data_IF_084240829929
#
_entry.id   IF_084240829929
#
_cell.length_a   1.000
_cell.length_b   1.000
_cell.length_c   1.000
_cell.angle_alpha   90.00
_cell.angle_beta   90.00
_cell.angle_gamma   90.00
#
_symmetry.space_group_name_H-M   'P 1'
#
loop_
_entity.id
_entity.type
_entity.pdbx_description
1 polymer ?
#
# COMPACT_ATOMS: atom_id res chain seq x y z
N UNK A 1 24.49 8.98 11.57
CA UNK A 1 24.61 7.71 10.81
C UNK A 1 23.40 7.29 11.82
N UNK A 2 23.62 6.89 12.74
CA UNK A 2 23.04 6.13 13.98
C UNK A 2 21.37 6.85 13.86
N UNK A 3 21.09 7.98 13.82
CA UNK A 3 20.02 8.35 13.75
C UNK A 3 19.42 8.74 12.88
N UNK A 4 19.89 8.53 11.44
CA UNK A 4 19.38 8.33 10.04
C UNK A 4 19.01 6.85 10.32
N UNK A 5 18.86 5.52 10.49
CA UNK A 5 19.36 4.42 10.47
C UNK A 5 18.16 4.08 11.45
N UNK A 6 17.61 4.60 12.39
CA UNK A 6 17.01 4.68 13.25
C UNK A 6 15.59 5.36 12.53
N UNK A 7 15.59 6.34 11.97
CA UNK A 7 14.50 7.26 11.33
C UNK A 7 13.94 5.83 10.34
N UNK A 8 14.60 5.71 9.16
CA UNK A 8 15.03 4.58 8.06
C UNK A 8 13.82 3.84 8.86
N UNK A 9 14.36 3.06 9.97
CA UNK A 9 13.24 1.67 10.08
C UNK A 9 11.26 2.21 10.74
N UNK A 10 11.79 3.49 11.44
CA UNK A 10 10.56 4.46 12.18
C UNK A 10 9.82 4.73 11.32
N UNK A 11 10.42 5.23 9.81
CA UNK A 11 9.38 6.30 8.72
C UNK A 11 8.35 4.99 8.36
N UNK A 12 8.72 4.11 8.00
CA UNK A 12 7.68 2.99 7.23
C UNK A 12 6.86 2.47 8.38
N UNK A 13 7.12 2.27 9.90
CA UNK A 13 5.33 1.82 10.52
C UNK A 13 4.86 3.52 10.87
N UNK A 14 5.70 4.29 10.76
CA UNK A 14 4.80 5.70 11.02
C UNK A 14 3.89 5.50 10.33
N UNK A 15 3.01 7.11 10.89
CA UNK A 15 1.96 7.24 9.37
C UNK A 15 2.54 8.38 8.99
N UNK A 16 2.33 8.09 7.20
CA UNK A 16 2.31 9.00 5.81
C UNK A 16 1.45 9.67 5.61
N UNK A 17 1.59 10.39 4.28
CA UNK A 17 0.19 11.22 3.60
C UNK A 17 0.47 11.18 2.56
N UNK A 18 1.16 10.46 1.37
CA UNK A 18 1.73 9.67 0.48
C UNK A 18 2.19 8.56 0.49
N UNK A 19 2.19 8.12 -0.55
CA UNK A 19 3.03 6.65 -0.93
C UNK A 19 4.52 7.13 -1.59
N UNK A 20 3.93 8.03 -2.51
CA UNK A 20 5.22 9.27 -3.30
C UNK A 20 5.80 10.01 -2.51
N UNK A 21 5.16 11.22 -0.84
CA UNK A 21 5.82 11.19 0.42
C UNK A 21 6.84 10.14 1.02
N UNK A 22 6.17 8.61 1.03
CA UNK A 22 6.64 8.02 1.89
C UNK A 22 8.38 7.76 1.24
N UNK A 23 8.15 7.48 -0.41
CA UNK A 23 9.30 7.44 -1.14
C UNK A 23 10.27 8.43 -0.96
N UNK A 24 10.05 9.88 -1.59
CA UNK A 24 10.91 10.53 -0.89
C UNK A 24 11.63 10.79 0.00
N UNK A 25 10.93 10.44 1.18
CA UNK A 25 11.37 10.23 2.71
C UNK A 25 12.21 9.60 2.88
N UNK A 26 12.00 8.23 2.53
CA UNK A 26 13.14 7.40 2.44
C UNK A 26 14.37 7.67 1.31
N UNK A 27 14.36 8.08 0.60
CA UNK A 27 15.48 8.66 -0.83
C UNK A 27 15.93 9.34 0.01
N UNK A 28 14.90 10.50 0.44
CA UNK A 28 16.13 11.18 1.43
C UNK A 28 17.20 11.01 2.52
N UNK A 29 16.64 9.79 3.45
CA UNK A 29 17.67 9.22 4.25
C UNK A 29 18.43 7.95 3.48
N UNK A 30 18.44 7.21 2.39
CA UNK A 30 19.05 6.50 1.51
C UNK A 30 20.21 7.83 1.20
N UNK A 31 19.98 8.72 0.93
CA UNK A 31 21.47 9.92 1.13
C UNK A 31 21.78 10.45 1.50
N UNK A 32 21.06 10.34 2.85
CA UNK A 32 21.88 10.37 4.09
C UNK A 32 22.64 9.60 4.43
N UNK A 33 22.55 8.26 4.19
CA UNK A 33 23.23 7.13 4.80
C UNK A 33 24.16 6.47 4.04
N UNK A 34 23.68 6.16 2.55
CA UNK A 34 24.96 6.02 1.71
C UNK A 34 26.44 6.65 1.84
N UNK A 35 26.35 8.21 2.07
CA UNK A 35 27.47 8.76 1.96
C UNK A 35 28.50 8.46 3.03
N UNK A 36 27.73 8.30 4.05
CA UNK A 36 28.93 7.40 5.82
C UNK A 36 29.05 6.14 5.45
N UNK A 37 28.37 5.45 4.77
CA UNK A 37 28.58 4.09 4.47
C UNK A 37 29.61 3.64 3.29
N UNK A 38 29.41 4.66 2.62
CA UNK A 38 30.52 4.96 1.44
C UNK A 38 32.13 5.34 2.07
N UNK A 39 31.91 6.10 3.10
CA UNK A 39 32.93 6.38 3.81
C UNK A 39 33.92 5.93 4.06
N UNK A 40 33.19 4.67 5.17
CA UNK A 40 33.72 4.38 6.49
C UNK A 40 33.77 2.99 6.02
N UNK A 41 32.55 2.06 4.91
CA UNK A 41 32.91 0.75 4.79
C UNK A 41 32.77 0.39 3.52
N UNK A 42 32.88 1.34 2.68
CA UNK A 42 33.52 1.25 1.06
C UNK A 42 32.10 0.49 0.07
N UNK A 43 31.14 0.69 0.78
CA UNK A 43 29.55 0.28 0.44
C UNK A 43 28.46 0.89 0.66
N UNK A 44 27.25 1.07 -0.44
CA UNK A 44 25.86 1.31 0.22
C UNK A 44 25.24 0.35 0.75
N UNK A 45 24.83 0.96 2.17
CA UNK A 45 24.36 0.05 2.92
C UNK A 45 22.68 -0.28 2.50
N UNK A 46 22.27 1.15 1.98
CA UNK A 46 20.54 1.07 1.48
C UNK A 46 20.54 1.11 0.35
N UNK A 47 19.94 0.14 -0.07
CA UNK A 47 19.84 0.02 -1.96
C UNK A 47 18.27 0.53 -2.09
N UNK A 48 17.81 0.62 -2.87
CA UNK A 48 16.55 1.04 -3.87
C UNK A 48 15.41 0.01 -3.66
N UNK A 49 16.21 -1.41 -3.86
CA UNK A 49 15.38 -2.53 -3.50
C UNK A 49 14.77 -2.82 -2.16
N UNK A 50 15.45 -2.39 -1.16
CA UNK A 50 15.22 -2.27 0.35
C UNK A 50 14.43 -1.17 0.90
N UNK A 51 14.58 -0.34 -0.11
CA UNK A 51 13.17 1.20 -0.23
C UNK A 51 11.78 0.43 -0.49
N UNK A 52 12.02 -0.04 -1.48
CA UNK A 52 10.83 -0.67 -2.29
C UNK A 52 10.37 -1.26 -1.13
N UNK A 53 10.89 -2.82 -0.86
CA UNK A 53 10.67 -3.72 0.60
C UNK A 53 9.84 -3.37 1.49
N UNK A 54 10.44 -2.14 2.01
CA UNK A 54 10.12 -1.46 3.55
C UNK A 54 8.78 -0.97 3.14
N UNK A 55 8.68 -0.31 1.86
CA UNK A 55 7.28 0.41 1.62
C UNK A 55 6.04 -0.76 1.12
N UNK A 56 6.31 -1.45 0.42
CA UNK A 56 5.69 -2.94 0.30
C UNK A 56 5.35 -3.46 1.43
N UNK A 57 5.86 -3.82 2.37
CA UNK A 57 5.85 -4.56 4.23
C UNK A 57 4.60 -4.04 4.66
N UNK A 58 4.48 -2.40 3.86
CA UNK A 58 3.40 -1.75 5.13
C UNK A 58 2.22 -1.40 4.67
N UNK A 59 2.16 -1.77 2.88
CA UNK A 59 0.91 -1.65 2.55
C UNK A 59 0.21 -2.55 2.37
N UNK A 60 -1.16 -2.84 2.11
CA UNK A 60 -2.21 -3.74 2.30
C UNK A 60 -1.28 -4.57 0.58
N UNK A 61 -1.05 -6.10 0.69
CA UNK A 61 -1.02 -6.45 -0.50
C UNK A 61 -1.89 -7.39 -1.64
N UNK A 62 -2.70 -7.37 -1.10
CA UNK A 62 -4.50 -7.61 -1.50
C UNK A 62 -4.22 -6.33 -2.94
N UNK A 63 -3.94 -5.16 -3.08
CA UNK A 63 -4.34 -4.33 -3.97
C UNK A 63 -2.91 -4.38 -5.35
N UNK A 64 -1.76 -4.77 -4.71
CA UNK A 64 -0.85 -4.99 -5.51
C UNK A 64 -0.17 -5.99 -6.20
N UNK A 65 -0.72 -7.10 -5.16
CA UNK A 65 0.56 -8.05 -5.35
C UNK A 65 0.32 -8.65 -6.44
N UNK A 66 -0.38 -8.58 -7.48
CA UNK A 66 -0.47 -9.33 -8.87
C UNK A 66 0.30 -8.27 -9.57
N UNK A 67 0.52 -6.90 -9.17
CA UNK A 67 0.89 -6.27 -10.22
C UNK A 67 2.68 -6.15 -10.01
N UNK A 68 3.15 -6.18 -8.62
CA UNK A 68 4.21 -5.80 -8.71
C UNK A 68 5.47 -7.35 -9.06
N UNK A 69 5.54 -7.67 -9.53
CA UNK A 69 6.90 -9.05 -9.50
C UNK A 69 7.89 -8.24 -9.49
N UNK A 70 8.85 -9.41 -8.67
CA UNK A 70 10.16 -9.22 -8.42
C UNK A 70 11.09 -9.62 -9.92
N UNK A 71 11.33 -8.96 -10.36
CA UNK A 71 12.17 -8.65 -11.92
C UNK A 71 12.96 -7.39 -12.06
N UNK A 72 14.31 -7.96 -11.96
CA UNK A 72 15.65 -6.98 -12.29
C UNK A 72 15.16 -6.07 -12.96
N UNK A 73 14.62 -6.49 -14.13
CA UNK A 73 14.68 -5.00 -15.36
C UNK A 73 13.28 -4.33 -14.64
N UNK A 74 12.03 -4.34 -13.95
CA UNK A 74 10.99 -3.58 -13.46
C UNK A 74 10.84 -3.45 -12.10
N UNK A 75 11.83 -4.12 -11.63
CA UNK A 75 12.08 -3.81 -9.98
C UNK A 75 12.50 -2.41 -9.50
N UNK A 76 12.22 -1.26 -10.02
CA UNK A 76 12.94 0.37 -10.04
C UNK A 76 12.06 0.99 -9.57
N UNK A 77 12.22 2.04 -8.28
CA UNK A 77 11.72 2.69 -7.85
C UNK A 77 11.19 3.56 -8.56
N UNK A 78 11.08 4.14 -9.38
CA UNK A 78 10.07 4.76 -10.26
C UNK A 78 8.84 4.71 -10.61
N UNK A 79 9.53 2.77 -11.17
CA UNK A 79 8.42 2.18 -11.95
C UNK A 79 7.11 1.83 -10.55
N UNK A 80 7.55 0.97 -9.40
CA UNK A 80 6.92 0.79 -7.97
C UNK A 80 6.70 1.71 -7.39
N UNK A 81 6.97 2.96 -7.80
CA UNK A 81 6.33 4.11 -6.92
C UNK A 81 4.76 4.74 -7.83
N UNK A 82 5.19 4.45 -9.49
CA UNK A 82 4.16 4.62 -10.27
C UNK A 82 3.02 3.78 -10.07
N UNK A 83 3.10 2.94 -9.82
CA UNK A 83 2.03 1.44 -10.18
C UNK A 83 0.69 1.97 -8.22
N UNK A 84 2.01 2.11 -7.57
CA UNK A 84 1.38 2.11 -6.17
C UNK A 84 0.67 3.53 -6.06
N UNK A 85 0.99 4.44 -6.58
CA UNK A 85 0.65 5.73 -6.92
C UNK A 85 -0.56 5.89 -7.67
N UNK A 86 -0.53 4.99 -8.73
CA UNK A 86 -1.70 4.46 -9.38
C UNK A 86 -3.16 4.29 -8.52
N UNK A 87 -2.83 3.45 -7.38
CA UNK A 87 -3.47 2.34 -6.84
C UNK A 87 -4.26 2.93 -5.74
N UNK A 88 -3.25 3.72 -5.21
CA UNK A 88 -3.83 4.11 -4.14
C UNK A 88 -3.91 5.66 -3.92
N UNK A 89 -3.19 6.47 -5.15
CA UNK A 89 -3.26 7.76 -5.36
C UNK A 89 -2.66 8.80 -4.39
N UNK A 90 -3.70 9.83 -3.92
CA UNK A 90 -2.90 10.75 -2.67
C UNK A 90 -2.93 10.19 -1.36
N UNK A 91 -4.24 8.85 -1.40
CA UNK A 91 -4.28 8.59 0.18
C UNK A 91 -3.11 8.30 0.82
N UNK A 92 -3.21 9.11 2.26
CA UNK A 92 -2.57 8.48 3.63
C UNK A 92 -2.29 7.01 3.95
N UNK A 93 -1.18 6.53 4.78
CA UNK A 93 -1.45 5.27 5.34
C UNK A 93 -2.83 4.64 5.84
N UNK A 94 -3.63 5.68 6.80
CA UNK A 94 -4.49 5.49 7.15
C UNK A 94 -5.90 5.34 6.48
N UNK A 95 -5.94 6.23 5.43
CA UNK A 95 -6.59 5.85 4.02
C UNK A 95 -6.87 4.51 3.55
N UNK A 96 -5.64 4.03 3.40
CA UNK A 96 -5.16 3.01 2.64
C UNK A 96 -5.75 2.04 3.49
N UNK A 97 -5.69 1.75 4.80
CA UNK A 97 -5.60 0.72 5.48
C UNK A 97 -7.24 0.70 6.12
N UNK A 98 -8.32 1.32 5.35
CA UNK A 98 -9.04 2.08 5.76
C UNK A 98 -10.01 1.43 4.40
N UNK A 99 -9.51 0.87 3.28
CA UNK A 99 -9.67 0.76 2.06
C UNK A 99 -10.49 -0.83 2.02
N UNK A 100 -9.85 -1.67 2.77
CA UNK A 100 -10.02 -3.10 3.02
C UNK A 100 -11.88 -2.83 3.61
N UNK A 101 -12.06 -1.80 4.91
CA UNK A 101 -13.68 -1.85 5.08
C UNK A 101 -14.50 -1.30 4.41
N UNK A 102 -14.11 -0.36 3.15
CA UNK A 102 -15.36 -0.01 2.36
C UNK A 102 -15.63 -1.43 1.47
N UNK A 103 -15.17 -1.90 0.61
CA UNK A 103 -15.08 -3.26 -0.06
C UNK A 103 -15.91 -4.62 0.82
N UNK A 104 -16.14 -4.50 1.99
CA UNK A 104 -17.04 -5.49 2.76
C UNK A 104 -18.08 -4.68 3.01
N UNK A 105 -18.87 -3.31 3.43
CA UNK A 105 -19.43 -2.63 3.28
C UNK A 105 -20.45 -2.25 2.27
N UNK A 106 -19.84 -3.06 0.62
CA UNK A 106 -20.83 -2.84 -0.51
C UNK A 106 -21.26 -3.70 -0.11
N UNK A 107 -20.79 -4.99 0.06
CA UNK A 107 -21.58 -6.58 0.17
C UNK A 107 -22.67 -6.56 0.83
N UNK A 108 -22.44 -5.91 2.30
CA UNK A 108 -23.74 -6.34 3.53
C UNK A 108 -25.06 -4.91 2.64
N UNK A 109 -24.94 -4.45 2.21
CA UNK A 109 -25.98 -3.44 1.83
C UNK A 109 -26.33 -3.87 0.48
N UNK A 110 -26.47 -5.24 -0.31
CA UNK A 110 -27.19 -5.92 -1.15
C UNK A 110 -27.51 -6.90 -0.83
N UNK A 111 -28.00 -7.55 0.48
CA UNK A 111 -28.88 -8.67 0.71
C UNK A 111 -30.32 -8.64 1.32
N UNK A 112 -30.66 -7.06 1.38
CA UNK A 112 -32.22 -7.27 1.66
C UNK A 112 -33.19 -6.26 0.65
N UNK A 113 -33.12 -7.11 -0.70
CA UNK A 113 -34.17 -6.17 -1.14
C UNK A 113 -35.19 -7.73 -1.79
N UNK A 114 -35.66 -8.36 -1.16
CA UNK A 114 -36.83 -9.65 -1.44
C UNK A 114 -38.05 -8.98 -1.24
N UNK A 115 -38.40 -8.44 -2.98
CA UNK A 115 -40.25 -8.40 -3.14
C UNK A 115 -40.62 -9.06 -2.80
N UNK A 116 -41.78 -8.64 -1.65
CA UNK A 116 -42.96 -9.21 -1.54
C UNK A 116 -43.92 -10.23 -2.66
N UNK A 117 -43.45 -10.92 -2.25
CA UNK A 117 -44.58 -12.03 -3.66
C UNK A 117 -45.87 -12.11 -3.01
N UNK A 118 -47.09 -11.42 -3.43
CA UNK A 118 -48.09 -11.10 -3.52
C UNK A 118 -48.79 -12.71 -3.40
N UNK A 119 -49.19 -13.35 -2.65
CA UNK A 119 -49.93 -14.38 -2.56
C UNK A 119 -51.29 -14.23 -3.23
N UNK A 120 -51.55 -14.38 -4.07
CA UNK A 120 -52.82 -14.86 -4.84
C UNK A 120 -53.74 -16.13 -3.89
N UNK A 121 -54.56 -16.19 -3.20
CA UNK A 121 -55.19 -17.20 -2.30
C UNK A 121 -56.56 -17.27 -3.98
N UNK A 122 -56.37 -18.68 -4.18
CA UNK A 122 -57.12 -19.23 -4.90
C UNK A 122 -58.55 -19.26 -3.75
N UNK A 123 -59.50 -18.88 -4.42
CA UNK A 123 -60.78 -19.23 -3.60
C UNK A 123 -61.48 -20.05 -5.06
N UNK A 124 -61.32 -21.53 -4.16
CA UNK A 124 -62.71 -22.44 -4.78
C UNK A 124 -63.56 -22.80 -3.99
N UNK A 125 -64.64 -22.81 -4.26
CA UNK A 125 -66.06 -22.89 -3.40
C UNK A 125 -67.37 -23.18 -4.14
N UNK A 126 -67.43 -23.93 -4.84
CA UNK A 126 -69.07 -24.31 -5.39
C UNK A 126 -70.25 -23.53 -5.59
#
# INVERSE_FOLDING_TARGET
>A
MKTATRKLMRLVDGDFQSVEALFGELEALKHSINPYSQKYLKRDVVSDDLLILMVLGVLPSGFFGAQIVLDTTLFQIVDVEAKLSGIFGSKSKRGIMGMGLSVTSKVAGQLHRTNPVEVNNVANGK
#
